data_IF_422214151715
#
_entry.id   IF_422214151715
#
_cell.length_a   1.000
_cell.length_b   1.000
_cell.length_c   1.000
_cell.angle_alpha   90.00
_cell.angle_beta   90.00
_cell.angle_gamma   90.00
#
_symmetry.space_group_name_H-M   'P 1'
#
loop_
_entity.id
_entity.type
_entity.pdbx_description
1 polymer ?
#
# COMPACT_ATOMS: atom_id res chain seq x y z
N UNK A 1 -5.02 -15.53 -11.92
CA UNK A 1 -3.49 -15.33 -11.70
C UNK A 1 -3.35 -16.52 -12.45
N UNK A 2 -2.28 -16.57 -13.25
CA UNK A 2 -1.52 -17.52 -14.30
C UNK A 2 -0.71 -17.74 -13.56
N UNK A 3 0.20 -19.17 -13.34
CA UNK A 3 1.74 -19.40 -13.20
C UNK A 3 2.15 -20.84 -13.55
N UNK A 4 3.08 -20.62 -14.04
CA UNK A 4 3.91 -21.03 -14.61
C UNK A 4 5.53 -21.99 -14.32
N UNK A 5 5.79 -22.89 -14.20
CA UNK A 5 6.76 -23.78 -13.43
C UNK A 5 7.53 -23.77 -15.08
N UNK A 6 8.43 -23.18 -15.29
CA UNK A 6 9.48 -23.64 -16.70
C UNK A 6 10.59 -24.71 -16.47
N UNK A 7 11.36 -24.77 -14.97
CA UNK A 7 11.82 -25.29 -14.47
C UNK A 7 11.93 -25.60 -13.08
N UNK A 8 12.41 -26.50 -12.27
CA UNK A 8 12.40 -26.30 -10.99
C UNK A 8 12.77 -25.20 -9.77
N UNK A 9 13.68 -24.16 -10.30
CA UNK A 9 14.16 -23.08 -9.95
C UNK A 9 13.17 -21.88 -10.92
N UNK A 10 12.73 -21.79 -11.79
CA UNK A 10 12.13 -20.73 -12.45
C UNK A 10 10.63 -20.47 -12.22
N UNK A 11 9.69 -19.82 -11.63
CA UNK A 11 8.45 -19.46 -11.75
C UNK A 11 7.97 -17.94 -12.37
N UNK A 12 7.33 -18.14 -13.31
CA UNK A 12 6.67 -17.19 -14.26
C UNK A 12 5.18 -17.06 -13.17
N UNK A 13 5.25 -15.71 -12.85
CA UNK A 13 3.72 -15.48 -12.69
C UNK A 13 3.16 -14.11 -13.36
N UNK A 14 2.27 -14.28 -14.03
CA UNK A 14 1.28 -13.64 -14.49
C UNK A 14 0.10 -13.10 -13.57
N UNK A 15 -0.49 -11.58 -13.88
CA UNK A 15 -1.53 -11.06 -12.82
C UNK A 15 -2.42 -10.36 -13.86
N UNK A 16 -3.55 -10.97 -13.88
CA UNK A 16 -4.95 -10.40 -14.52
C UNK A 16 -5.81 -9.58 -13.40
N UNK A 17 -5.30 -8.26 -12.95
CA UNK A 17 -5.58 -7.66 -12.26
C UNK A 17 -6.03 -6.00 -12.55
N UNK A 18 -5.48 -5.59 -14.12
CA UNK A 18 -5.39 -4.32 -14.38
C UNK A 18 -7.65 -4.60 -14.70
N UNK A 19 -8.07 -3.13 -14.01
CA UNK A 19 -9.57 -2.99 -14.01
C UNK A 19 -10.39 -3.33 -13.47
N UNK A 20 -9.73 -4.26 -12.30
CA UNK A 20 -11.29 -4.69 -11.44
C UNK A 20 -11.11 -3.63 -10.02
N UNK A 21 -11.74 -3.86 -9.61
CA UNK A 21 -12.41 -2.95 -8.17
C UNK A 21 -11.31 -3.16 -7.05
N UNK A 22 -10.65 -3.96 -6.79
CA UNK A 22 -9.17 -3.46 -6.24
C UNK A 22 -8.71 -2.56 -6.85
N UNK A 23 -8.46 -2.32 -8.27
CA UNK A 23 -7.66 -1.15 -8.67
C UNK A 23 -8.10 0.04 -8.79
N UNK A 24 -9.36 0.30 -8.64
CA UNK A 24 -10.34 1.47 -8.41
C UNK A 24 -10.51 2.22 -7.38
N UNK A 25 -9.57 1.77 -6.27
CA UNK A 25 -9.46 2.34 -4.95
C UNK A 25 -9.15 3.68 -5.15
N UNK A 26 -10.02 4.39 -4.41
CA UNK A 26 -9.98 5.99 -4.37
C UNK A 26 -9.68 6.93 -3.13
N UNK A 27 -9.78 8.07 -3.24
CA UNK A 27 -9.86 9.04 -1.74
C UNK A 27 -11.37 8.54 -1.26
N UNK A 28 -12.33 8.59 -2.04
CA UNK A 28 -13.72 8.32 -1.21
C UNK A 28 -14.19 7.53 -0.88
N UNK A 29 -13.31 6.01 -1.09
CA UNK A 29 -13.32 5.04 -0.49
C UNK A 29 -12.88 4.99 0.84
N UNK A 30 -12.19 5.71 1.41
CA UNK A 30 -11.68 6.23 2.97
C UNK A 30 -12.93 6.40 3.25
N UNK A 31 -13.34 5.89 4.27
CA UNK A 31 -14.01 5.98 6.03
C UNK A 31 -13.51 7.18 6.40
N UNK A 32 -13.68 8.32 7.03
CA UNK A 32 -12.76 8.93 7.94
C UNK A 32 -13.57 9.11 9.47
N UNK A 33 -14.76 8.39 9.55
CA UNK A 33 -14.98 8.06 10.42
C UNK A 33 -14.79 6.59 11.29
N UNK A 34 -14.15 5.49 10.25
CA UNK A 34 -14.09 4.57 10.65
C UNK A 34 -12.27 4.22 11.07
N UNK A 35 -11.18 5.25 10.64
CA UNK A 35 -10.13 5.55 11.11
C UNK A 35 -9.29 6.22 12.34
N UNK A 36 -10.39 6.83 13.20
CA UNK A 36 -10.27 7.10 13.74
C UNK A 36 -10.03 5.91 15.38
N UNK A 37 -11.09 4.93 15.01
CA UNK A 37 -11.52 3.62 16.29
C UNK A 37 -10.44 2.48 15.60
N UNK A 38 -9.34 3.09 14.83
CA UNK A 38 -8.60 1.52 14.50
C UNK A 38 -7.48 2.07 15.40
N UNK A 39 -6.68 0.81 16.17
CA UNK A 39 -5.19 1.00 16.74
C UNK A 39 -4.61 0.74 16.04
N UNK A 40 -4.59 0.43 13.88
CA UNK A 40 -3.05 0.33 13.53
C UNK A 40 -4.20 0.53 12.30
N UNK A 41 -3.18 1.22 11.34
CA UNK A 41 -3.41 1.72 9.72
C UNK A 41 -1.89 0.57 9.32
N UNK A 42 -2.18 -0.69 8.55
CA UNK A 42 -1.28 -1.17 7.86
C UNK A 42 -1.41 -1.22 6.11
N UNK A 43 -0.57 -0.82 5.40
CA UNK A 43 -0.21 -0.72 4.27
C UNK A 43 1.11 -1.65 3.51
N UNK A 44 0.69 -2.23 2.87
CA UNK A 44 1.28 -2.83 1.77
C UNK A 44 1.81 -1.92 0.36
N UNK A 45 3.08 -1.78 -0.38
CA UNK A 45 3.64 -1.49 -1.40
C UNK A 45 3.06 -1.86 -2.76
N UNK A 46 1.98 -2.78 -2.37
CA UNK A 46 1.14 -2.56 -3.41
C UNK A 46 0.10 -2.13 -3.84
N UNK A 47 -0.17 -1.69 -2.21
CA UNK A 47 -1.54 -0.81 -2.80
C UNK A 47 -1.26 0.63 -3.26
N UNK A 48 -0.45 1.26 -3.19
CA UNK A 48 -0.22 2.50 -3.86
C UNK A 48 0.33 2.03 -5.15
N UNK A 49 0.29 0.78 -5.31
CA UNK A 49 1.22 0.69 -6.87
C UNK A 49 0.26 0.11 -8.03
N UNK A 50 -0.93 0.17 -7.43
CA UNK A 50 -2.27 -0.02 -7.87
C UNK A 50 -2.84 1.07 -8.90
N UNK A 51 -2.45 2.05 -9.08
CA UNK A 51 -2.46 3.03 -10.10
C UNK A 51 -2.58 4.96 -9.05
N UNK A 52 -2.40 5.33 -9.74
CA UNK A 52 -2.79 6.93 -9.19
C UNK A 52 -3.75 6.96 -8.06
N UNK A 53 -5.55 6.52 -7.97
CA UNK A 53 -6.17 7.05 -7.58
C UNK A 53 -6.02 6.16 -6.18
N UNK A 54 -5.31 4.88 -6.53
CA UNK A 54 -5.13 3.97 -4.98
C UNK A 54 -3.97 4.65 -3.86
N UNK A 55 -3.04 5.19 -4.92
CA UNK A 55 -1.63 5.90 -4.22
C UNK A 55 -2.57 7.39 -3.57
N UNK A 56 -3.54 7.42 -4.22
CA UNK A 56 -3.93 9.34 -3.08
C UNK A 56 -5.05 8.89 -2.04
N UNK A 57 -5.57 7.45 -2.56
CA UNK A 57 -6.26 6.86 -1.22
C UNK A 57 -5.54 6.52 0.16
N UNK A 58 -4.38 5.68 -0.30
CA UNK A 58 -3.71 5.77 0.90
C UNK A 58 -3.40 6.85 2.01
N UNK A 59 -2.46 7.63 0.86
CA UNK A 59 -2.42 9.13 1.55
C UNK A 59 -3.06 9.34 2.11
N UNK A 60 -4.47 9.66 2.20
CA UNK A 60 -5.38 10.35 2.56
C UNK A 60 -5.72 9.36 4.16
N UNK A 61 -5.94 8.04 3.63
CA UNK A 61 -6.30 7.26 4.98
C UNK A 61 -4.72 7.35 5.66
N UNK A 62 -3.72 7.56 5.28
CA UNK A 62 -2.29 7.99 6.13
C UNK A 62 -2.75 9.64 6.99
N UNK A 63 -3.12 10.27 6.38
CA UNK A 63 -3.59 11.70 6.77
C UNK A 63 -4.04 11.89 8.23
N UNK A 64 -5.63 11.14 7.91
CA UNK A 64 -6.47 10.64 8.43
C UNK A 64 -5.97 10.26 10.05
N UNK A 65 -5.36 9.02 9.66
CA UNK A 65 -4.76 7.97 10.44
C UNK A 65 -3.70 8.76 11.57
N UNK A 66 -2.67 9.33 11.09
CA UNK A 66 -2.01 10.65 11.68
C UNK A 66 -2.47 11.66 12.57
N UNK A 67 -3.98 12.58 12.21
CA UNK A 67 -4.52 13.03 12.84
C UNK A 67 -5.22 12.93 13.71
N UNK A 68 -5.70 11.29 13.69
CA UNK A 68 -6.47 10.24 14.66
C UNK A 68 -5.33 9.91 16.05
N UNK A 69 -3.73 10.20 15.74
CA UNK A 69 -3.13 9.66 16.31
C UNK A 69 -3.05 7.79 16.26
N UNK A 70 -3.51 7.28 15.17
CA UNK A 70 -3.77 5.53 15.02
C UNK A 70 -2.15 5.02 14.36
N UNK A 71 -1.77 4.00 14.55
CA UNK A 71 -0.49 4.12 14.74
C UNK A 71 0.12 3.40 13.32
N UNK A 72 0.90 3.63 12.44
CA UNK A 72 0.83 3.29 10.91
C UNK A 72 2.19 2.12 10.83
N UNK A 73 1.68 1.08 10.20
CA UNK A 73 2.52 0.02 9.97
C UNK A 73 2.75 0.22 8.37
N UNK A 74 3.93 -0.04 7.66
CA UNK A 74 3.99 0.04 6.61
C UNK A 74 4.92 -1.27 6.13
N UNK A 75 4.47 -2.21 5.17
CA UNK A 75 5.02 -3.57 4.34
C UNK A 75 5.51 -2.82 2.99
N UNK A 76 7.19 -2.49 2.71
CA UNK A 76 7.78 -1.88 1.89
C UNK A 76 7.97 -2.61 0.57
N UNK A 77 6.93 -3.83 0.57
CA UNK A 77 7.40 -4.77 -0.84
C UNK A 77 6.98 -4.16 -2.22
N UNK A 78 7.99 -4.66 -2.99
CA UNK A 78 8.23 -3.66 -4.11
C UNK A 78 7.86 -4.87 -5.50
N UNK A 79 6.83 -4.14 -6.59
CA UNK A 79 7.07 -5.05 -7.67
C UNK A 79 7.36 -4.10 -8.96
N UNK A 80 8.19 -4.91 -9.54
CA UNK A 80 8.43 -4.44 -11.01
C UNK A 80 7.68 -4.15 -11.93
N UNK A 81 6.44 -4.82 -12.01
CA UNK A 81 5.20 -5.32 -12.98
C UNK A 81 4.18 -4.07 -12.72
N UNK A 82 4.65 -3.23 -11.25
CA UNK A 82 3.32 -2.58 -10.83
C UNK A 82 3.56 -1.18 -11.06
N UNK A 83 5.41 -0.58 -11.08
CA UNK A 83 5.49 0.98 -11.05
C UNK A 83 7.14 0.99 -11.38
N UNK A 84 7.78 1.35 -11.90
CA UNK A 84 9.05 2.23 -11.77
C UNK A 84 10.11 2.12 -10.09
N UNK A 85 11.34 1.44 -9.98
CA UNK A 85 12.26 2.07 -9.09
C UNK A 85 11.96 3.43 -8.58
N UNK A 86 11.91 4.16 -9.45
CA UNK A 86 11.78 5.58 -9.06
C UNK A 86 10.52 6.26 -8.50
N UNK A 87 9.23 5.72 -9.33
CA UNK A 87 8.00 6.08 -8.47
C UNK A 87 7.92 5.65 -7.10
N UNK A 88 8.52 4.12 -7.40
CA UNK A 88 8.38 3.26 -6.00
C UNK A 88 9.19 3.89 -4.67
N UNK A 89 10.37 4.81 -5.25
CA UNK A 89 11.36 5.22 -4.16
C UNK A 89 10.60 6.57 -3.71
N UNK A 90 9.85 7.10 -4.25
CA UNK A 90 9.11 8.79 -3.91
C UNK A 90 8.21 8.64 -3.28
N UNK A 91 7.19 7.27 -3.82
CA UNK A 91 5.89 6.95 -2.90
C UNK A 91 6.28 6.62 -1.86
N UNK A 92 6.99 5.41 -1.62
CA UNK A 92 7.04 4.46 -0.35
C UNK A 92 8.20 5.11 0.31
N UNK A 93 9.09 6.17 -0.05
CA UNK A 93 10.12 6.78 0.67
C UNK A 93 9.53 7.76 1.51
N UNK A 94 7.99 8.48 1.13
CA UNK A 94 7.09 9.72 1.34
C UNK A 94 6.44 8.47 2.45
N UNK A 95 5.79 7.64 2.57
CA UNK A 95 5.05 6.39 3.80
C UNK A 95 6.14 6.17 4.54
N UNK A 96 7.47 5.80 4.48
CA UNK A 96 8.47 5.12 5.32
C UNK A 96 8.96 6.68 6.34
N UNK A 97 8.25 7.54 5.96
CA UNK A 97 9.11 9.22 7.34
C UNK A 97 7.76 9.09 7.48
N UNK A 98 6.86 8.61 7.25
CA UNK A 98 5.41 9.27 7.96
C UNK A 98 5.05 7.48 8.83
N UNK A 99 5.48 6.34 8.90
CA UNK A 99 5.65 5.11 9.40
C UNK A 99 5.87 5.39 10.73
N UNK A 100 5.21 4.75 11.73
CA UNK A 100 5.18 5.03 13.61
C UNK A 100 5.61 3.80 13.87
N UNK A 101 7.39 4.16 14.12
CA UNK A 101 7.58 2.59 14.73
C UNK A 101 7.04 2.70 16.50
N UNK A 102 6.26 1.57 16.94
CA UNK A 102 5.93 1.41 18.13
C UNK A 102 6.54 2.29 18.85
N UNK A 103 5.95 3.13 19.98
CA UNK A 103 6.56 3.68 20.44
C UNK A 103 6.70 2.41 22.06
N UNK A 104 8.44 2.47 22.11
CA UNK A 104 9.04 1.31 23.17
C UNK A 104 7.88 1.04 24.12
N UNK A 105 6.87 -0.05 24.01
CA UNK A 105 6.52 -0.25 25.74
C UNK A 105 7.82 -0.30 26.71
N UNK A 106 8.05 1.14 27.42
CA UNK A 106 8.37 1.09 28.75
C UNK A 106 7.80 0.31 29.57
#
# INVERSE_FOLDING_TARGET
MLRERRTSDHTRVAYYRRGLAGSSLSRGDVDEHLVPGARLLHITGNTPALGGTALEAVRHAVDVARGAGVTMSLDVTYRSLLWSRSEAAAALGSLVRQATSAPGRR
#
